data_IF_083870006237
#
_entry.id   IF_083870006237
#
_cell.length_a   1.000
_cell.length_b   1.000
_cell.length_c   1.000
_cell.angle_alpha   90.00
_cell.angle_beta   90.00
_cell.angle_gamma   90.00
#
_symmetry.space_group_name_H-M   'P 1'
#
loop_
_entity.id
_entity.type
_entity.pdbx_description
1 polymer ?
#
# COMPACT_ATOMS: atom_id res chain seq x y z
N UNK A 1 -11.15 -18.59 27.89
CA UNK A 1 -12.36 -19.95 26.97
C UNK A 1 -12.86 -18.91 25.66
N UNK A 2 -14.04 -18.41 25.65
CA UNK A 2 -13.92 -17.60 24.45
C UNK A 2 -13.87 -17.48 23.44
N UNK A 3 -12.61 -16.78 23.72
CA UNK A 3 -11.49 -15.76 22.78
C UNK A 3 -10.60 -17.22 21.60
N UNK A 4 -10.14 -17.92 22.24
CA UNK A 4 -9.67 -19.43 21.76
C UNK A 4 -10.62 -20.31 20.96
N UNK A 5 -12.42 -20.28 21.27
CA UNK A 5 -12.79 -21.38 20.59
C UNK A 5 -12.79 -20.36 19.27
N UNK A 6 -13.37 -19.04 19.27
CA UNK A 6 -13.26 -17.90 18.55
C UNK A 6 -12.69 -18.09 17.06
N UNK A 7 -11.08 -18.21 17.81
CA UNK A 7 -10.34 -18.13 17.15
C UNK A 7 -9.91 -19.38 16.32
N UNK A 8 -10.23 -20.80 16.96
CA UNK A 8 -10.19 -22.05 16.24
C UNK A 8 -11.51 -21.85 15.08
N UNK A 9 -12.51 -20.78 15.57
CA UNK A 9 -13.28 -21.15 14.09
C UNK A 9 -13.51 -20.79 13.12
N UNK A 10 -12.76 -19.49 13.31
CA UNK A 10 -11.95 -18.98 12.00
C UNK A 10 -11.04 -19.60 11.41
N UNK A 11 -9.98 -20.25 11.74
CA UNK A 11 -9.14 -20.66 11.23
C UNK A 11 -9.63 -22.36 10.49
N UNK A 12 -10.52 -22.79 11.37
CA UNK A 12 -11.37 -24.02 10.12
C UNK A 12 -12.07 -23.30 9.17
N UNK A 13 -12.50 -22.33 9.38
CA UNK A 13 -13.34 -21.56 8.26
C UNK A 13 -12.36 -20.76 6.86
N UNK A 14 -10.85 -20.79 7.38
CA UNK A 14 -10.30 -20.54 6.54
C UNK A 14 -9.65 -21.82 5.93
N UNK A 15 -9.29 -22.90 6.76
CA UNK A 15 -8.97 -24.59 5.83
C UNK A 15 -10.42 -24.65 4.86
N UNK A 16 -11.78 -24.72 5.55
CA UNK A 16 -12.76 -25.18 4.65
C UNK A 16 -13.12 -24.38 3.25
N UNK A 17 -12.37 -23.08 3.01
CA UNK A 17 -12.31 -22.22 1.85
C UNK A 17 -10.83 -22.58 1.04
N UNK A 18 -10.29 -23.35 1.37
CA UNK A 18 -9.33 -24.17 0.54
C UNK A 18 -7.93 -23.06 1.17
N UNK A 19 -7.92 -22.56 1.76
CA UNK A 19 -5.98 -22.03 2.30
C UNK A 19 -5.46 -22.94 3.45
N UNK A 20 -3.96 -23.22 2.78
CA UNK A 20 -3.63 -24.37 3.84
C UNK A 20 -2.33 -23.27 4.61
N UNK A 21 -2.24 -23.71 6.29
CA UNK A 21 -2.07 -23.47 6.98
C UNK A 21 -0.30 -23.23 6.80
N UNK A 22 0.06 -22.38 7.26
CA UNK A 22 1.46 -22.00 7.49
C UNK A 22 2.13 -21.06 8.75
N UNK A 23 3.13 -21.55 9.61
CA UNK A 23 3.68 -21.41 10.49
C UNK A 23 4.46 -20.47 10.05
N UNK A 24 4.85 -19.44 10.55
CA UNK A 24 5.61 -17.84 9.89
C UNK A 24 6.77 -17.98 10.99
N UNK A 25 7.99 -17.40 10.82
CA UNK A 25 9.39 -17.44 11.72
C UNK A 25 8.78 -15.71 12.10
N UNK A 26 9.38 -16.13 13.15
CA UNK A 26 8.86 -14.89 14.16
C UNK A 26 10.13 -13.69 14.05
N UNK A 27 11.00 -14.53 13.47
CA UNK A 27 12.03 -13.67 13.58
C UNK A 27 13.07 -14.02 12.01
N UNK A 28 13.06 -12.23 11.01
CA UNK A 28 13.06 -12.22 9.59
C UNK A 28 14.46 -11.12 9.75
N UNK A 29 15.40 -11.01 8.16
CA UNK A 29 16.08 -10.25 8.40
C UNK A 29 15.82 -9.30 8.21
N UNK A 30 16.79 -8.46 8.86
CA UNK A 30 16.43 -6.20 8.71
C UNK A 30 16.30 -5.88 7.41
N UNK A 31 17.40 -6.38 6.49
CA UNK A 31 17.79 -5.45 5.52
C UNK A 31 16.50 -6.21 4.54
N UNK A 32 15.54 -7.02 4.21
CA UNK A 32 14.33 -7.23 3.89
C UNK A 32 13.13 -6.10 4.18
N UNK A 33 13.22 -5.70 4.92
CA UNK A 33 11.99 -4.60 5.73
C UNK A 33 12.36 -3.16 4.78
N UNK A 34 14.23 -3.13 5.45
CA UNK A 34 14.62 -1.62 4.89
C UNK A 34 14.42 -0.82 3.70
N UNK A 35 15.03 -2.42 2.87
CA UNK A 35 15.61 -2.13 1.34
C UNK A 35 13.62 -1.75 0.70
N UNK A 36 12.94 -2.08 1.59
CA UNK A 36 11.79 -2.11 0.83
C UNK A 36 10.80 -0.17 1.29
N UNK A 37 11.03 -0.15 3.17
CA UNK A 37 10.13 0.62 3.67
C UNK A 37 11.26 1.58 3.70
N UNK A 38 12.54 1.78 3.86
CA UNK A 38 13.55 2.69 4.20
C UNK A 38 13.97 2.82 5.25
N UNK A 39 15.06 3.88 5.34
CA UNK A 39 15.69 3.19 7.01
C UNK A 39 14.68 4.27 8.46
N UNK A 40 13.95 4.87 7.47
CA UNK A 40 13.14 5.82 8.01
C UNK A 40 12.32 4.88 8.92
N UNK A 41 11.72 3.26 8.34
CA UNK A 41 11.19 2.61 9.02
C UNK A 41 12.14 1.28 10.05
N UNK A 42 13.37 1.90 10.66
CA UNK A 42 14.06 1.09 11.58
C UNK A 42 13.62 1.98 12.84
N UNK A 43 12.88 2.93 13.02
CA UNK A 43 12.30 3.27 14.50
C UNK A 43 10.86 2.57 14.64
N UNK A 44 10.62 1.58 13.29
CA UNK A 44 8.94 1.17 13.91
C UNK A 44 9.56 -0.55 14.57
N UNK A 45 10.85 -1.09 14.38
CA UNK A 45 11.24 -2.42 14.33
C UNK A 45 11.92 -2.33 15.30
N UNK A 46 11.91 -4.02 15.89
CA UNK A 46 12.72 -4.32 17.19
C UNK A 46 13.96 -5.21 16.31
N UNK A 47 14.82 -4.15 15.94
CA UNK A 47 16.32 -5.31 15.98
C UNK A 47 16.98 -5.53 16.57
N UNK A 48 18.13 -6.23 16.19
CA UNK A 48 19.26 -7.42 17.08
C UNK A 48 20.30 -7.67 15.95
N UNK A 49 21.69 -7.76 16.73
CA UNK A 49 22.56 -8.50 15.63
C UNK A 49 22.44 -9.65 16.44
N UNK A 50 22.45 -11.04 14.93
CA UNK A 50 22.75 -12.11 15.53
C UNK A 50 24.35 -12.68 15.97
N UNK A 51 24.42 -13.87 16.21
CA UNK A 51 26.25 -14.42 17.01
C UNK A 51 27.28 -14.48 15.73
N UNK A 52 26.32 -14.23 14.28
CA UNK A 52 27.34 -14.45 13.34
C UNK A 52 27.42 -12.86 12.77
N UNK A 53 26.87 -11.51 13.33
CA UNK A 53 27.02 -9.95 13.04
C UNK A 53 25.92 -9.69 12.35
N UNK A 54 24.81 -10.73 12.01
CA UNK A 54 23.71 -10.26 10.88
C UNK A 54 22.51 -9.42 11.59
N UNK A 55 22.36 -8.54 10.97
CA UNK A 55 21.08 -7.55 11.68
C UNK A 55 19.83 -8.19 10.81
N UNK A 56 19.16 -8.89 12.23
CA UNK A 56 17.78 -9.47 12.04
C UNK A 56 17.01 -8.48 12.64
N UNK A 57 15.45 -9.01 12.79
CA UNK A 57 14.25 -8.48 13.51
C UNK A 57 12.87 -8.88 13.59
N UNK A 58 12.48 -8.93 15.20
CA UNK A 58 11.01 -9.48 15.01
C UNK A 58 10.42 -8.60 13.99
N UNK A 59 9.93 -10.05 13.59
CA UNK A 59 8.27 -9.33 11.98
C UNK A 59 7.65 -8.49 12.42
N UNK A 60 7.74 -7.21 11.56
CA UNK A 60 6.50 -6.01 11.91
C UNK A 60 5.43 -6.18 11.56
N UNK A 61 5.25 -7.13 10.43
CA UNK A 61 4.19 -7.52 9.54
C UNK A 61 3.69 -9.34 9.22
N UNK A 62 2.57 -9.51 9.43
CA UNK A 62 2.51 -11.43 8.94
C UNK A 62 2.99 -11.26 7.62
N UNK A 63 1.73 -10.40 6.92
CA UNK A 63 1.83 -10.77 5.42
C UNK A 63 3.47 -10.30 4.53
N UNK A 64 4.12 -9.46 4.98
CA UNK A 64 5.93 -9.55 4.70
C UNK A 64 6.58 -10.97 4.72
N UNK A 65 6.25 -11.30 6.25
CA UNK A 65 6.61 -12.53 6.62
C UNK A 65 5.85 -13.99 6.09
N UNK A 66 5.09 -13.66 5.73
CA UNK A 66 3.93 -14.86 4.57
C UNK A 66 4.87 -14.85 2.65
N UNK A 67 5.27 -13.69 2.39
CA UNK A 67 5.87 -13.50 1.48
C UNK A 67 7.55 -13.80 1.47
N UNK A 68 8.17 -13.47 2.41
CA UNK A 68 9.40 -14.06 2.77
C UNK A 68 9.67 -15.59 2.76
N UNK A 69 8.25 -16.23 3.27
CA UNK A 69 8.33 -17.65 3.50
C UNK A 69 7.98 -18.35 2.21
N UNK A 70 7.27 -18.05 1.52
CA UNK A 70 7.09 -18.08 0.02
C UNK A 70 8.08 -17.98 -1.16
N UNK A 71 9.30 -16.73 -0.81
CA UNK A 71 10.77 -16.93 -1.77
C UNK A 71 11.24 -18.13 -1.31
N UNK A 72 11.38 -18.32 -0.01
CA UNK A 72 11.86 -19.36 0.73
C UNK A 72 11.47 -20.80 0.10
N UNK A 73 10.93 -20.95 -0.83
CA UNK A 73 9.95 -22.33 -0.97
C UNK A 73 10.79 -22.62 -2.37
N UNK A 74 11.23 -24.10 -2.44
CA UNK A 74 12.00 -24.46 -3.17
C UNK A 74 11.38 -24.14 -4.81
N UNK A 75 9.86 -24.52 -4.45
CA UNK A 75 8.97 -24.41 -5.98
C UNK A 75 8.01 -23.24 -5.62
N UNK A 76 8.57 -22.35 -6.28
CA UNK A 76 7.52 -20.99 -6.57
C UNK A 76 6.36 -21.41 -7.27
N UNK A 77 5.07 -21.37 -6.90
CA UNK A 77 3.89 -22.04 -7.50
C UNK A 77 2.48 -21.02 -6.98
N UNK A 78 1.92 -21.01 -7.87
CA UNK A 78 0.18 -20.85 -7.13
C UNK A 78 -0.01 -21.18 -5.28
N UNK A 79 -0.06 -20.30 -4.64
CA UNK A 79 -0.26 -20.52 -3.41
C UNK A 79 -1.47 -20.16 -2.24
N UNK A 80 -2.60 -20.32 -1.68
CA UNK A 80 -3.61 -20.18 -1.12
C UNK A 80 -3.26 -20.76 0.61
N UNK A 81 -2.61 -19.90 1.34
CA UNK A 81 -1.97 -19.85 2.74
C UNK A 81 -2.84 -18.61 4.01
N UNK A 82 -3.15 -19.56 4.92
CA UNK A 82 -3.69 -18.91 5.77
C UNK A 82 -2.44 -18.92 7.43
N UNK A 83 -2.82 -17.91 8.30
CA UNK A 83 -1.51 -18.10 9.30
C UNK A 83 -2.32 -17.58 10.32
N UNK A 84 -1.72 -17.59 11.77
CA UNK A 84 -1.86 -17.07 13.33
C UNK A 84 -0.97 -16.79 13.74
N UNK A 85 -1.00 -15.55 14.23
CA UNK A 85 0.62 -15.19 15.11
C UNK A 85 0.40 -14.01 15.64
N UNK A 86 1.78 -12.73 15.97
CA UNK A 86 1.98 -12.28 16.61
C UNK A 86 2.91 -11.16 15.54
N UNK A 87 2.32 -9.26 15.27
CA UNK A 87 3.35 -8.95 14.62
C UNK A 87 3.81 -8.13 16.00
N UNK A 88 5.06 -7.38 16.02
CA UNK A 88 6.20 -6.49 16.59
C UNK A 88 6.09 -5.48 15.89
N UNK A 89 5.56 -3.90 16.48
CA UNK A 89 6.26 -2.99 16.24
C UNK A 89 6.23 -1.99 17.46
N UNK A 90 7.24 -1.26 17.19
CA UNK A 90 7.22 0.05 18.39
C UNK A 90 6.39 0.86 17.55
N UNK A 91 5.69 1.31 19.01
CA UNK A 91 4.30 2.74 19.04
C UNK A 91 5.36 4.05 18.81
N UNK A 92 4.37 4.70 18.36
CA UNK A 92 5.06 6.56 18.66
C UNK A 92 4.09 6.78 19.71
N UNK A 93 2.70 6.62 19.58
CA UNK A 93 1.73 6.92 20.31
C UNK A 93 1.28 6.00 21.68
N UNK A 94 0.98 6.37 23.08
CA UNK A 94 1.72 5.82 24.05
C UNK A 94 0.08 4.78 24.11
N UNK A 95 -1.12 4.88 23.14
CA UNK A 95 -2.04 4.18 23.34
C UNK A 95 -2.15 3.27 22.26
N UNK A 96 -1.11 2.62 21.30
CA UNK A 96 -1.15 1.71 20.63
C UNK A 96 0.34 0.42 21.28
N UNK A 97 -0.84 -0.60 20.35
CA UNK A 97 -0.23 -2.10 20.84
C UNK A 97 1.24 -2.32 19.90
N UNK A 98 2.25 -2.83 20.71
CA UNK A 98 3.43 -3.18 20.61
C UNK A 98 3.20 -4.27 19.78
N UNK A 99 2.08 -5.44 20.64
CA UNK A 99 1.88 -6.47 20.00
C UNK A 99 0.70 -6.77 18.97
N UNK A 100 0.41 -7.19 17.87
CA UNK A 100 -0.34 -7.08 17.30
C UNK A 100 -1.16 -8.53 16.66
N UNK A 101 -2.03 -9.26 17.62
CA UNK A 101 -2.71 -10.42 17.23
C UNK A 101 -3.47 -10.46 15.69
N UNK A 102 -2.89 -11.69 14.84
CA UNK A 102 -3.44 -11.45 13.46
C UNK A 102 -3.83 -12.84 13.19
N UNK A 103 -5.18 -12.79 12.80
CA UNK A 103 -5.55 -14.31 11.59
C UNK A 103 -5.17 -13.20 10.22
N UNK A 104 -4.37 -13.81 9.11
CA UNK A 104 -4.42 -13.38 7.63
C UNK A 104 -4.14 -14.49 6.97
N UNK A 105 -4.82 -14.25 5.36
CA UNK A 105 -5.19 -15.28 4.87
C UNK A 105 -4.85 -14.29 3.37
N UNK A 106 -3.78 -15.51 2.65
CA UNK A 106 -3.27 -14.57 1.30
C UNK A 106 -3.80 -15.51 0.12
N UNK A 107 -3.65 -15.00 -1.09
CA UNK A 107 -3.45 -15.42 -2.37
C UNK A 107 -2.45 -15.26 -3.27
N UNK A 108 -1.36 -15.90 -3.04
CA UNK A 108 0.11 -16.02 -3.74
C UNK A 108 0.65 -16.59 -5.18
N UNK A 109 0.78 -15.93 -6.43
CA UNK A 109 1.00 -16.39 -7.38
C UNK A 109 0.09 -16.76 -8.50
N UNK A 110 -0.91 -16.03 -8.58
CA UNK A 110 -2.41 -16.53 -9.72
C UNK A 110 -2.07 -15.56 -10.41
N UNK A 111 -2.92 -16.06 -11.27
CA UNK A 111 -2.61 -15.25 -13.11
C UNK A 111 -4.35 -14.55 -12.94
N UNK A 112 -5.32 -14.45 -11.99
CA UNK A 112 -6.70 -13.97 -12.42
C UNK A 112 -6.97 -13.19 -10.95
N UNK A 113 -6.35 -12.03 -10.98
CA UNK A 113 -6.10 -11.08 -10.20
C UNK A 113 -7.67 -10.86 -9.72
N UNK A 114 -8.65 -10.91 -10.52
CA UNK A 114 -10.04 -10.37 -10.32
C UNK A 114 -11.31 -11.24 -9.38
N UNK A 115 -10.93 -12.87 -9.98
CA UNK A 115 -11.42 -14.04 -8.95
C UNK A 115 -11.02 -13.60 -8.20
N UNK A 116 -9.37 -13.80 -7.49
CA UNK A 116 -8.86 -13.82 -6.28
C UNK A 116 -8.86 -12.35 -5.66
N UNK A 117 -9.10 -11.30 -6.09
CA UNK A 117 -9.66 -9.94 -5.17
C UNK A 117 -11.53 -10.40 -4.68
N UNK A 118 -11.86 -10.81 -5.02
CA UNK A 118 -13.50 -11.24 -5.21
C UNK A 118 -13.62 -12.37 -3.68
N UNK A 119 -12.98 -13.18 -3.98
CA UNK A 119 -12.65 -14.38 -3.57
C UNK A 119 -11.78 -13.90 -1.78
N UNK A 120 -10.84 -13.23 -1.80
CA UNK A 120 -10.44 -12.73 -0.71
C UNK A 120 -10.77 -11.18 0.25
N UNK A 121 -12.12 -10.98 -0.43
CA UNK A 121 -13.55 -10.25 0.26
C UNK A 121 -14.15 -11.31 0.83
N UNK A 122 -14.53 -11.95 -0.01
CA UNK A 122 -15.64 -13.17 0.13
C UNK A 122 -15.12 -14.24 1.53
N UNK A 123 -14.02 -14.37 1.30
CA UNK A 123 -13.26 -14.87 2.37
C UNK A 123 -13.41 -14.59 3.85
N UNK A 124 -13.23 -12.77 3.78
CA UNK A 124 -13.39 -11.77 4.76
C UNK A 124 -14.93 -11.83 5.63
N UNK A 125 -15.73 -12.18 4.51
CA UNK A 125 -16.93 -11.95 4.76
C UNK A 125 -17.42 -12.80 5.38
N UNK A 126 -16.99 -14.59 5.00
CA UNK A 126 -17.22 -15.78 5.21
C UNK A 126 -16.65 -15.86 7.61
N UNK A 127 -15.64 -15.04 7.08
CA UNK A 127 -14.75 -14.97 8.84
C UNK A 127 -15.88 -14.17 9.22
N UNK A 128 -15.99 -13.23 8.95
CA UNK A 128 -16.95 -12.41 10.06
C UNK A 128 -18.32 -13.03 10.36
N UNK A 129 -18.83 -13.40 9.19
CA UNK A 129 -20.13 -14.72 9.70
C UNK A 129 -19.93 -15.37 11.33
N UNK A 130 -18.61 -15.72 11.42
CA UNK A 130 -18.52 -16.44 12.94
C UNK A 130 -18.87 -15.93 13.69
N UNK A 131 -19.05 -14.28 13.44
CA UNK A 131 -19.78 -13.70 14.99
C UNK A 131 -21.24 -12.90 14.20
N UNK A 132 -21.72 -13.04 15.77
CA UNK A 132 -22.94 -12.72 15.87
C UNK A 132 -23.03 -10.93 15.29
N UNK A 133 -23.56 -10.41 14.19
CA UNK A 133 -23.96 -8.86 13.93
C UNK A 133 -25.26 -8.52 13.07
N UNK A 134 -25.65 -7.74 13.28
CA UNK A 134 -27.10 -6.99 12.82
C UNK A 134 -26.91 -6.55 11.28
N UNK A 135 -25.75 -5.85 11.17
CA UNK A 135 -24.99 -5.13 10.40
C UNK A 135 -23.81 -4.58 9.70
N UNK A 136 -23.27 -4.09 8.84
CA UNK A 136 -22.02 -3.51 8.71
C UNK A 136 -21.88 -3.08 7.46
N UNK A 137 -20.10 -2.93 7.02
CA UNK A 137 -20.19 -2.00 5.84
C UNK A 137 -18.72 -2.47 5.16
N UNK A 138 -18.79 -3.00 3.81
CA UNK A 138 -17.86 -2.88 3.07
C UNK A 138 -17.36 -2.03 2.39
N UNK A 139 -16.01 -1.06 2.53
CA UNK A 139 -15.18 0.07 2.07
C UNK A 139 -14.27 -0.74 1.10
N UNK A 140 -14.52 -0.20 -0.16
CA UNK A 140 -13.43 -0.49 -1.72
C UNK A 140 -12.76 0.47 -1.76
N UNK A 141 -11.51 0.46 -2.28
CA UNK A 141 -10.96 1.71 -2.68
C UNK A 141 -10.10 0.84 -3.58
N UNK A 142 -9.33 1.37 -4.70
CA UNK A 142 -8.59 1.06 -5.29
C UNK A 142 -7.81 1.95 -5.88
N UNK A 143 -5.77 1.46 -5.25
CA UNK A 143 -5.34 2.52 -5.80
C UNK A 143 -4.59 2.48 -7.22
N UNK A 144 -4.57 1.50 -7.99
CA UNK A 144 -4.54 1.44 -9.79
C UNK A 144 -5.07 2.35 -10.25
N UNK A 145 -6.76 2.98 -10.00
CA UNK A 145 -7.74 4.41 -10.38
C UNK A 145 -6.83 5.37 -9.94
N UNK A 146 -5.78 5.47 -8.93
CA UNK A 146 -5.19 6.76 -8.30
C UNK A 146 -3.72 7.04 -9.11
N UNK A 147 -3.15 5.97 -9.17
CA UNK A 147 -1.74 5.69 -10.12
C UNK A 147 -2.14 5.71 -11.61
N UNK A 148 -3.46 5.33 -12.28
CA UNK A 148 -3.25 5.95 -13.60
C UNK A 148 -4.50 7.39 -13.54
N UNK A 149 -4.41 8.09 -12.53
CA UNK A 149 -4.94 9.51 -12.78
C UNK A 149 -3.59 9.94 -12.77
N UNK A 150 -2.83 9.56 -11.67
CA UNK A 150 -1.71 10.63 -11.94
C UNK A 150 -0.78 10.82 -13.34
N UNK A 151 -0.84 9.44 -13.67
CA UNK A 151 0.29 9.32 -14.86
C UNK A 151 -0.23 10.05 -16.00
N UNK A 152 -2.01 10.58 -16.03
CA UNK A 152 -2.54 11.54 -16.81
C UNK A 152 -2.32 12.48 -16.72
N UNK A 153 -2.29 13.36 -15.41
CA UNK A 153 -2.13 14.50 -15.21
C UNK A 153 -0.66 15.03 -15.61
N UNK A 154 -0.85 16.41 -16.45
CA UNK A 154 0.22 17.18 -17.13
C UNK A 154 1.62 17.69 -15.82
N UNK A 155 2.14 17.23 -15.06
CA UNK A 155 3.15 17.84 -14.11
C UNK A 155 4.29 16.53 -14.33
N UNK A 156 5.73 17.26 -13.62
CA UNK A 156 6.67 16.47 -14.11
C UNK A 156 6.84 15.38 -13.76
N UNK A 157 7.92 14.42 -14.38
CA UNK A 157 7.34 12.88 -13.89
C UNK A 157 7.77 12.29 -12.41
N UNK A 158 8.62 13.20 -12.27
CA UNK A 158 9.52 13.17 -10.63
C UNK A 158 8.48 13.32 -9.57
N UNK A 159 7.32 14.18 -10.12
CA UNK A 159 6.43 14.67 -8.95
C UNK A 159 4.91 13.43 -8.99
N UNK A 160 4.58 13.07 -10.43
CA UNK A 160 3.99 11.67 -10.84
C UNK A 160 4.69 10.46 -9.73
N UNK A 161 5.80 10.13 -9.80
CA UNK A 161 6.73 9.33 -8.75
C UNK A 161 6.46 9.66 -6.96
N UNK A 162 6.52 10.48 -6.99
CA UNK A 162 6.41 10.84 -5.20
C UNK A 162 5.00 10.57 -5.16
N UNK A 163 4.27 11.43 -5.62
CA UNK A 163 2.62 11.37 -5.47
C UNK A 163 2.72 9.76 -5.13
N UNK A 164 2.82 8.93 -6.31
CA UNK A 164 2.40 7.59 -6.32
C UNK A 164 2.87 6.84 -5.04
N UNK A 165 4.28 7.17 -4.78
CA UNK A 165 5.33 6.47 -3.82
C UNK A 165 4.93 6.60 -2.39
N UNK A 166 3.73 8.19 -1.99
CA UNK A 166 3.68 8.72 -1.10
C UNK A 166 2.78 8.79 -0.68
N UNK A 167 1.78 8.15 -1.71
CA UNK A 167 -0.16 7.86 -1.12
C UNK A 167 -0.59 7.78 0.07
N UNK A 168 0.56 6.35 0.48
CA UNK A 168 0.26 6.11 1.96
C UNK A 168 0.47 6.76 3.19
N UNK A 169 1.26 8.43 2.89
CA UNK A 169 1.80 8.80 4.02
C UNK A 169 0.66 10.05 4.38
N UNK A 170 -0.81 10.19 4.33
CA UNK A 170 -1.68 10.69 4.56
C UNK A 170 -0.58 12.19 4.44
N UNK A 171 -0.05 12.54 5.92
CA UNK A 171 0.47 14.14 6.58
C UNK A 171 1.21 14.38 5.47
N UNK A 172 2.42 13.25 4.90
CA UNK A 172 3.24 13.77 4.05
C UNK A 172 2.77 14.02 2.50
N UNK A 173 1.98 13.37 2.05
CA UNK A 173 1.66 13.72 0.73
C UNK A 173 0.56 14.34 0.92
N UNK A 174 -0.10 15.49 1.45
CA UNK A 174 -0.77 17.09 1.90
C UNK A 174 0.25 18.22 1.57
N UNK A 175 1.57 17.73 2.52
CA UNK A 175 2.56 18.31 2.62
C UNK A 175 3.16 18.46 0.79
N UNK A 176 3.42 17.21 0.55
CA UNK A 176 3.71 17.57 -1.20
C UNK A 176 2.65 17.84 -1.88
N UNK A 177 1.20 18.33 -2.05
CA UNK A 177 0.27 18.54 -2.65
C UNK A 177 0.40 19.88 -2.75
N UNK A 178 1.06 20.12 -1.14
CA UNK A 178 1.10 21.77 -0.83
C UNK A 178 2.29 22.25 -1.76
N UNK A 179 3.38 21.72 -1.41
CA UNK A 179 4.63 22.00 -2.39
C UNK A 179 4.38 22.33 -3.49
N UNK A 180 3.60 21.13 -4.57
CA UNK A 180 3.28 21.83 -6.07
C UNK A 180 2.38 22.53 -6.40
N UNK A 181 1.30 22.66 -5.14
CA UNK A 181 0.62 24.02 -5.50
C UNK A 181 1.23 25.28 -5.37
N UNK A 182 1.98 25.91 -4.27
CA UNK A 182 2.52 26.85 -3.91
C UNK A 182 3.81 27.22 -4.53
N UNK A 183 4.78 26.05 -4.95
CA UNK A 183 6.04 26.35 -4.96
C UNK A 183 6.87 26.72 -3.67
N UNK A 184 6.39 26.56 -2.44
CA UNK A 184 7.22 27.64 -1.83
C UNK A 184 8.56 26.94 -0.71
N UNK A 185 8.29 25.66 -1.44
CA UNK A 185 9.69 24.82 -1.25
C UNK A 185 11.11 25.32 -2.58
N UNK A 186 10.81 26.67 -2.97
CA UNK A 186 11.70 26.85 -4.16
C UNK A 186 12.17 28.28 -3.97
N UNK A 187 13.27 28.29 -3.79
CA UNK A 187 13.92 29.72 -3.74
C UNK A 187 15.15 29.73 -4.78
N UNK A 188 14.42 31.07 -5.78
CA UNK A 188 15.16 31.51 -7.36
C UNK A 188 16.30 31.90 -7.12
N UNK A 189 16.27 32.21 -6.43
CA UNK A 189 17.97 32.84 -5.93
C UNK A 189 18.84 31.61 -5.79
N UNK A 190 18.39 30.77 -5.07
CA UNK A 190 19.27 29.42 -4.50
C UNK A 190 19.07 28.54 -5.84
N UNK A 191 18.49 28.74 -6.58
CA UNK A 191 18.28 27.85 -7.80
C UNK A 191 19.14 28.45 -9.01
N UNK A 192 19.43 29.27 -9.23
CA UNK A 192 20.17 29.82 -10.24
C UNK A 192 21.59 30.26 -9.54
N UNK A 193 22.36 29.72 -8.36
CA UNK A 193 23.32 29.39 -7.79
C UNK A 193 23.63 28.41 -7.86
N UNK A 194 22.90 26.87 -7.74
CA UNK A 194 23.22 25.78 -8.09
C UNK A 194 23.07 25.62 -9.75
N UNK A 195 22.55 26.21 -10.38
CA UNK A 195 22.46 25.84 -11.95
C UNK A 195 23.78 26.06 -12.36
N UNK A 196 24.51 27.86 -12.00
CA UNK A 196 25.97 27.98 -12.00
C UNK A 196 26.68 26.68 -11.27
N UNK A 197 26.10 26.21 -10.60
CA UNK A 197 27.68 25.09 -9.67
C UNK A 197 27.62 24.09 -10.87
N UNK A 198 26.13 23.31 -11.39
CA UNK A 198 26.23 22.53 -11.86
C UNK A 198 26.90 22.63 -13.48
N UNK A 199 26.97 23.85 -14.29
CA UNK A 199 27.87 23.96 -15.11
C UNK A 199 29.83 23.94 -15.06
N UNK A 200 29.82 24.35 -13.54
CA UNK A 200 31.24 24.09 -13.01
C UNK A 200 31.27 22.59 -12.66
N UNK A 201 30.49 22.15 -12.42
CA UNK A 201 30.37 20.70 -12.10
C UNK A 201 30.79 19.36 -13.56
N UNK A 202 29.99 20.13 -14.57
CA UNK A 202 29.92 19.47 -15.37
C UNK A 202 31.64 19.60 -16.74
N UNK A 203 32.49 20.31 -16.04
CA UNK A 203 33.67 20.66 -16.31
C UNK A 203 34.71 19.42 -15.85
N UNK A 204 34.48 18.85 -14.37
CA UNK A 204 35.10 18.12 -13.61
C UNK A 204 35.11 16.60 -14.03
N UNK A 205 35.89 15.80 -13.56
CA UNK A 205 35.97 14.24 -13.72
C UNK A 205 34.52 13.42 -13.36
N UNK A 206 33.93 13.39 -14.03
CA UNK A 206 32.46 12.32 -14.35
C UNK A 206 32.62 11.10 -12.82
N UNK A 207 33.53 10.55 -13.33
CA UNK A 207 33.45 9.10 -11.82
C UNK A 207 33.66 9.47 -10.92
N UNK A 208 33.99 11.09 -10.26
CA UNK A 208 34.34 11.13 -8.59
C UNK A 208 33.26 10.82 -8.17
N UNK A 209 33.09 10.08 -6.73
CA UNK A 209 32.35 10.04 -5.83
C UNK A 209 32.00 11.27 -4.77
N UNK A 210 30.86 11.52 -5.09
CA UNK A 210 30.40 12.82 -3.94
C UNK A 210 29.53 12.13 -2.82
N UNK A 211 29.19 11.45 -1.68
CA UNK A 211 28.20 11.12 -0.93
C UNK A 211 27.73 10.50 -1.36
N UNK A 212 28.61 9.31 -1.90
CA UNK A 212 28.31 8.11 -1.99
C UNK A 212 27.62 7.68 -3.42
N UNK A 213 27.57 9.05 -4.38
CA UNK A 213 27.26 9.05 -5.62
C UNK A 213 28.25 9.34 -6.77
N UNK A 214 28.06 9.02 -7.98
CA UNK A 214 28.64 9.66 -9.03
C UNK A 214 28.58 10.92 -9.52
N UNK A 215 29.57 11.87 -9.47
CA UNK A 215 29.19 13.40 -10.17
C UNK A 215 28.65 13.39 -11.12
N UNK A 216 28.18 11.95 -12.42
CA UNK A 216 27.59 11.75 -13.41
C UNK A 216 26.17 11.83 -13.38
N UNK A 217 25.96 11.08 -11.93
CA UNK A 217 24.66 10.86 -11.91
C UNK A 217 23.71 12.04 -10.84
N UNK A 218 24.49 12.78 -10.18
CA UNK A 218 24.17 14.26 -10.06
C UNK A 218 24.06 15.05 -10.83
N UNK A 219 24.74 15.20 -11.94
CA UNK A 219 24.26 16.10 -12.83
C UNK A 219 23.15 15.40 -14.14
N UNK A 220 23.22 14.21 -14.05
CA UNK A 220 21.96 13.67 -14.84
C UNK A 220 20.47 14.32 -14.04
N UNK A 221 20.78 13.97 -12.52
CA UNK A 221 19.42 14.05 -12.06
C UNK A 221 19.12 15.78 -12.02
N UNK A 222 20.17 16.48 -11.96
CA UNK A 222 20.00 18.25 -12.14
C UNK A 222 19.48 18.34 -13.26
N UNK A 223 19.84 17.89 -14.14
CA UNK A 223 19.71 18.11 -15.98
C UNK A 223 18.10 17.83 -16.18
N UNK A 224 17.45 16.74 -15.50
CA UNK A 224 16.22 16.11 -15.70
C UNK A 224 15.56 17.40 -14.77
N UNK A 225 15.71 17.68 -13.96
CA UNK A 225 14.89 19.18 -12.51
C UNK A 225 15.25 20.37 -13.85
N UNK A 226 16.07 20.62 -14.55
CA UNK A 226 16.10 21.76 -15.48
C UNK A 226 15.20 21.74 -16.73
N UNK A 227 15.48 20.42 -16.99
CA UNK A 227 14.73 20.40 -18.46
C UNK A 227 13.02 20.34 -18.21
N UNK A 228 12.66 19.36 -16.85
CA UNK A 228 11.15 19.69 -16.31
C UNK A 228 10.87 20.16 -15.43
N UNK A 229 10.82 21.53 -15.86
CA UNK A 229 10.61 22.59 -14.18
C UNK A 229 9.26 22.40 -14.11
N UNK A 230 9.09 22.63 -12.48
CA UNK A 230 7.59 22.71 -12.06
C UNK A 230 6.94 23.98 -12.48
N UNK A 231 6.12 24.23 -12.54
CA UNK A 231 4.90 25.31 -13.06
C UNK A 231 3.78 25.98 -12.17
N UNK A 232 4.09 27.01 -11.16
CA UNK A 232 3.27 27.31 -10.35
C UNK A 232 1.56 27.04 -10.89
N UNK A 233 1.33 27.38 -12.25
CA UNK A 233 -0.41 27.86 -12.71
C UNK A 233 -1.07 26.32 -12.52
N UNK A 234 -0.01 25.80 -13.42
CA UNK A 234 -0.45 24.33 -13.59
C UNK A 234 -0.17 23.63 -12.27
N UNK A 235 0.53 23.09 -10.89
CA UNK A 235 0.69 22.86 -9.90
C UNK A 235 -0.66 22.59 -9.33
N UNK A 236 -1.17 24.29 -9.20
CA UNK A 236 -2.70 24.39 -8.58
C UNK A 236 -3.83 23.78 -8.85
N UNK A 237 -4.22 23.98 -10.40
CA UNK A 237 -4.77 23.05 -11.30
C UNK A 237 -4.75 21.17 -10.84
N UNK A 238 -3.25 21.26 -10.82
CA UNK A 238 -3.67 19.73 -10.93
C UNK A 238 -4.17 19.22 -9.34
N UNK A 239 -3.42 20.14 -8.25
CA UNK A 239 -3.64 19.80 -6.90
C UNK A 239 -5.43 20.06 -6.49
N UNK A 240 -6.23 21.04 -7.24
CA UNK A 240 -7.36 20.88 -7.44
C UNK A 240 -8.02 19.55 -7.59
N UNK A 241 -7.34 18.98 -8.86
CA UNK A 241 -7.86 18.00 -9.40
C UNK A 241 -7.93 16.93 -8.34
N UNK A 242 -6.71 16.13 -7.74
CA UNK A 242 -6.13 15.61 -6.66
C UNK A 242 -7.60 15.56 -5.76
N UNK A 243 -7.34 16.85 -4.92
CA UNK A 243 -8.05 16.83 -3.91
C UNK A 243 -9.61 16.94 -4.22
N UNK A 244 -10.10 17.13 -5.58
CA UNK A 244 -11.85 16.56 -6.02
C UNK A 244 -11.61 15.13 -5.99
N UNK A 245 -10.72 14.54 -6.86
CA UNK A 245 -10.11 12.77 -6.90
C UNK A 245 -10.62 12.04 -5.29
N UNK A 246 -9.47 12.68 -4.51
CA UNK A 246 -9.69 12.23 -3.21
C UNK A 246 -11.46 12.39 -2.14
N UNK A 247 -11.97 13.20 -2.92
CA UNK A 247 -13.31 13.16 -2.03
C UNK A 247 -14.55 12.49 -2.43
N UNK A 248 -14.21 12.42 -3.46
CA UNK A 248 -15.15 10.82 -4.01
C UNK A 248 -15.02 9.94 -3.33
N UNK A 249 -16.35 9.54 -2.56
CA UNK A 249 -17.17 8.52 -1.75
C UNK A 249 -18.69 8.33 -2.07
N UNK A 250 -18.53 6.94 -2.40
CA UNK A 250 -20.32 7.13 -2.76
C UNK A 250 -20.72 5.35 -2.47
N UNK A 251 -22.19 4.66 -3.17
CA UNK A 251 -22.53 3.74 -3.06
C UNK A 251 -21.53 3.11 -4.54
N UNK A 252 -21.27 1.60 -4.33
CA UNK A 252 -20.43 0.91 -4.89
C UNK A 252 -20.86 0.35 -6.56
N UNK A 253 -22.58 0.66 -6.62
CA UNK A 253 -23.24 0.96 -7.65
C UNK A 253 -22.83 1.69 -8.85
N UNK A 254 -22.31 3.50 -8.37
CA UNK A 254 -22.70 4.36 -8.87
C UNK A 254 -20.84 5.15 -8.84
N UNK A 255 -20.21 3.97 -8.52
CA UNK A 255 -18.54 4.06 -8.56
C UNK A 255 -18.02 4.52 -9.97
N UNK A 256 -18.19 3.73 -10.80
CA UNK A 256 -17.63 3.64 -11.88
C UNK A 256 -18.14 4.62 -12.78
N UNK A 257 -19.49 5.33 -12.13
CA UNK A 257 -20.27 6.55 -12.88
C UNK A 257 -19.68 8.08 -12.85
N UNK A 258 -19.62 7.87 -11.34
CA UNK A 258 -18.81 9.22 -10.50
C UNK A 258 -17.53 9.46 -11.32
N UNK A 259 -16.69 8.19 -11.10
CA UNK A 259 -15.34 7.79 -11.22
C UNK A 259 -15.27 8.80 -12.66
N UNK A 260 -15.69 8.09 -14.02
CA UNK A 260 -15.76 8.61 -15.40
C UNK A 260 -16.35 9.56 -15.25
N UNK A 261 -17.53 10.44 -15.03
CA UNK A 261 -17.45 11.43 -14.98
C UNK A 261 -16.87 12.64 -14.11
N UNK A 262 -16.32 12.32 -13.26
CA UNK A 262 -15.11 13.06 -13.03
C UNK A 262 -13.64 13.44 -13.82
N UNK A 263 -13.46 12.02 -14.64
CA UNK A 263 -12.43 12.24 -15.49
C UNK A 263 -13.29 12.91 -17.36
N UNK A 264 -14.20 12.72 -17.08
CA UNK A 264 -14.29 13.78 -18.28
C UNK A 264 -14.71 15.58 -17.96
N UNK A 265 -15.06 15.63 -16.70
CA UNK A 265 -15.08 17.06 -16.60
C UNK A 265 -13.86 17.47 -16.15
N UNK A 266 -12.71 16.79 -15.87
CA UNK A 266 -10.88 17.10 -16.09
C UNK A 266 -10.77 16.76 -17.12
N UNK A 267 -10.87 16.87 -18.35
CA UNK A 267 -10.85 16.04 -19.49
C UNK A 267 -9.28 15.17 -19.61
N UNK A 268 -9.64 14.30 -18.47
CA UNK A 268 -8.67 13.42 -18.23
C UNK A 268 -8.68 12.42 -19.58
N UNK A 269 -7.61 11.54 -20.26
CA UNK A 269 -8.32 10.39 -21.07
C UNK A 269 -8.40 9.19 -20.77
N UNK A 270 -8.98 8.69 -19.86
CA UNK A 270 -9.04 7.42 -18.41
C UNK A 270 -10.92 7.27 -18.52
N UNK A 271 -10.69 5.75 -18.53
CA UNK A 271 -12.16 5.55 -18.39
C UNK A 271 -12.15 3.74 -17.53
N UNK A 272 -12.97 4.10 -16.50
CA UNK A 272 -12.97 2.60 -15.36
C UNK A 272 -14.19 2.04 -15.45
N UNK A 273 -14.35 0.99 -15.49
CA UNK A 273 -14.99 -0.48 -15.83
C UNK A 273 -15.22 -1.23 -14.62
N UNK A 274 -16.44 -1.90 -14.70
CA UNK A 274 -16.80 -2.90 -13.94
C UNK A 274 -14.99 -3.93 -13.71
N UNK A 275 -14.21 -3.44 -14.68
CA UNK A 275 -12.81 -4.73 -14.22
C UNK A 275 -11.99 -3.84 -12.87
N UNK A 276 -12.60 -3.05 -12.76
CA UNK A 276 -11.48 -2.02 -11.65
C UNK A 276 -12.12 -2.56 -10.00
N UNK A 277 -13.18 -3.28 -10.06
CA UNK A 277 -14.29 -3.43 -8.81
C UNK A 277 -14.61 -4.98 -8.54
N UNK A 278 -13.75 -6.02 -7.42
CA UNK A 278 -14.61 -6.82 -7.46
C UNK A 278 -15.86 -7.18 -6.79
N UNK A 279 -16.88 -6.09 -6.29
CA UNK A 279 -18.08 -6.08 -6.18
C UNK A 279 -18.95 -4.89 -6.72
N UNK A 280 -19.83 -5.16 -7.50
CA UNK A 280 -20.38 -3.88 -7.33
C UNK A 280 -21.95 -3.65 -7.49
N UNK A 281 -22.31 -4.70 -6.63
CA UNK A 281 -24.01 -4.37 -5.88
C UNK A 281 -23.62 -3.41 -4.65
N UNK A 282 -24.65 -2.42 -3.87
CA UNK A 282 -24.66 -2.05 -2.69
C UNK A 282 -24.86 -2.73 -1.99
N UNK A 283 -24.69 -3.70 -1.74
CA UNK A 283 -24.77 -4.43 -0.02
C UNK A 283 -24.40 -5.92 -0.69
N UNK A 284 -23.73 -6.88 0.19
CA UNK A 284 -23.50 -7.81 0.14
C UNK A 284 -24.10 -8.59 1.75
N UNK A 285 -25.33 -9.74 1.46
CA UNK A 285 -25.50 -10.24 3.01
C UNK A 285 -26.06 -8.63 3.86
N UNK A 286 -25.71 -8.92 5.15
CA UNK A 286 -25.73 -7.81 5.73
C UNK A 286 -24.93 -6.33 5.91
N UNK A 287 -23.94 -6.72 5.03
CA UNK A 287 -22.96 -5.37 4.22
C UNK A 287 -23.13 -4.29 3.44
N UNK A 288 -23.81 -3.34 3.79
CA UNK A 288 -23.43 -2.27 2.55
C UNK A 288 -22.31 -1.60 2.22
N UNK A 289 -21.98 -1.63 0.89
CA UNK A 289 -20.99 -1.58 0.36
C UNK A 289 -20.45 -0.07 -0.32
N UNK A 290 -19.63 0.33 -0.13
CA UNK A 290 -19.12 2.09 -0.82
C UNK A 290 -17.54 1.64 -1.31
N UNK A 291 -17.67 2.55 -2.10
CA UNK A 291 -16.78 2.99 -2.55
C UNK A 291 -16.15 4.04 -2.34
N UNK A 292 -14.69 4.69 -1.96
CA UNK A 292 -14.12 5.46 -1.52
C UNK A 292 -12.25 5.25 -2.40
N UNK A 293 -11.93 6.85 -3.05
CA UNK A 293 -11.21 7.06 -3.88
C UNK A 293 -9.89 7.18 -2.88
N UNK A 294 -10.08 7.64 -1.63
CA UNK A 294 -9.26 8.12 -0.76
C UNK A 294 -8.22 6.57 0.42
N UNK A 295 -9.28 5.59 0.29
CA UNK A 295 -9.36 4.32 0.73
C UNK A 295 -8.07 3.76 0.25
N UNK A 296 -7.16 3.19 1.05
CA UNK A 296 -6.08 2.23 1.09
C UNK A 296 -4.31 2.78 1.38
N UNK A 297 -4.55 4.68 1.61
CA UNK A 297 -3.45 5.30 2.47
C UNK A 297 -2.78 5.11 3.23
N UNK A 298 -3.45 3.41 3.98
CA UNK A 298 -2.53 3.53 5.46
C UNK A 298 -1.07 2.09 5.47
N UNK A 299 -1.08 2.13 4.21
CA UNK A 299 -0.07 0.50 4.42
C UNK A 299 0.52 0.86 2.72
N UNK A 300 1.85 0.64 2.83
CA UNK A 300 2.86 1.18 2.19
C UNK A 300 2.78 0.40 0.33
N UNK A 301 1.83 -1.02 0.53
CA UNK A 301 2.27 -1.89 -0.46
C UNK A 301 1.38 -2.39 -1.78
N UNK A 302 0.40 -1.68 -1.17
CA UNK A 302 -0.89 -2.05 -1.91
C UNK A 302 -0.86 -1.36 -3.06
N UNK A 303 -1.09 -2.00 -4.43
CA UNK A 303 -0.52 -1.81 -5.92
C UNK A 303 -2.29 -1.75 -6.57
N UNK A 304 -3.11 -2.33 -5.86
CA UNK A 304 -4.35 -2.11 -6.64
C UNK A 304 -5.93 -1.71 -5.50
N UNK A 305 -6.87 -3.01 -5.69
CA UNK A 305 -7.86 -2.92 -4.69
C UNK A 305 -7.24 -3.02 -3.68
N UNK A 306 -8.02 -2.60 -2.51
CA UNK A 306 -7.96 -2.31 -1.21
C UNK A 306 -9.37 -2.51 -0.81
N UNK A 307 -9.70 -2.80 0.55
CA UNK A 307 -10.89 -2.95 1.48
C UNK A 307 -10.82 -3.35 3.02
N UNK A 308 -12.08 -2.94 3.27
CA UNK A 308 -12.03 -3.22 4.81
C UNK A 308 -13.84 -3.42 4.91
N UNK A 309 -13.77 -4.55 5.73
CA UNK A 309 -15.00 -4.90 6.29
C UNK A 309 -15.28 -4.66 7.88
N UNK A 310 -16.06 -3.84 8.05
CA UNK A 310 -16.80 -3.64 9.71
C UNK A 310 -17.91 -3.88 9.90
N UNK A 311 -17.97 -4.87 11.28
CA UNK A 311 -19.38 -4.97 11.63
C UNK A 311 -18.77 -4.42 13.10
N UNK A 312 -20.06 -4.57 14.08
CA UNK A 312 -20.19 -4.41 15.18
C UNK A 312 -20.98 -5.92 15.57
N UNK A 313 -20.35 -6.74 16.61
CA UNK A 313 -20.56 -7.51 17.09
C UNK A 313 -20.15 -7.52 19.15
N UNK A 314 -21.56 -7.50 19.76
CA UNK A 314 -21.44 -7.78 21.19
C UNK A 314 -20.60 -6.45 21.28
N UNK A 315 -21.23 -5.45 20.93
CA UNK A 315 -20.70 -3.82 21.16
C UNK A 315 -18.97 -3.69 20.82
N UNK A 316 -18.23 -4.67 20.33
CA UNK A 316 -17.21 -4.30 19.50
C UNK A 316 -17.11 -4.38 18.43
N UNK A 317 -16.43 -3.27 18.14
CA UNK A 317 -16.15 -3.57 16.54
C UNK A 317 -15.08 -4.28 15.55
N UNK A 318 -15.61 -5.12 14.84
CA UNK A 318 -14.19 -6.13 14.33
C UNK A 318 -14.23 -6.02 12.96
N UNK A 319 -13.13 -5.82 12.30
CA UNK A 319 -12.38 -5.66 10.70
C UNK A 319 -11.42 -6.75 10.42
N UNK A 320 -12.38 -6.82 8.90
CA UNK A 320 -11.16 -7.79 7.84
C UNK A 320 -10.52 -6.57 7.34
N UNK A 321 -9.22 -6.19 6.86
CA UNK A 321 -8.46 -5.26 6.37
C UNK A 321 -7.55 -6.11 5.55
N UNK A 322 -7.34 -5.96 4.29
CA UNK A 322 -6.26 -6.40 3.06
C UNK A 322 -6.76 -5.34 1.75
N UNK A 323 -6.23 -6.30 0.69
CA UNK A 323 -6.04 -5.66 -0.18
C UNK A 323 -4.74 -6.09 -1.37
N UNK A 324 -4.29 -6.03 -2.86
CA UNK A 324 -3.94 -6.25 -3.42
C UNK A 324 -2.15 -5.60 -3.35
N UNK A 325 -1.36 -6.53 -3.81
CA UNK A 325 -0.32 -5.66 -3.36
C UNK A 325 1.42 -6.73 -4.69
N UNK A 326 0.65 -6.60 -5.72
CA UNK A 326 1.59 -7.60 -6.41
C UNK A 326 2.59 -6.86 -6.71
N UNK A 327 3.53 -6.20 -6.21
CA UNK A 327 5.14 -6.25 -6.40
C UNK A 327 6.11 -6.01 -4.78
N UNK A 328 5.51 -6.66 -3.46
CA UNK A 328 5.96 -7.13 -2.79
C UNK A 328 6.71 -7.97 -2.57
N UNK A 329 6.49 -9.11 -3.40
CA UNK A 329 7.33 -9.93 -3.25
C UNK A 329 8.62 -9.61 -4.26
N UNK A 330 8.18 -8.88 -5.37
CA UNK A 330 9.81 -8.64 -6.36
C UNK A 330 10.99 -7.63 -4.85
N UNK A 331 9.59 -6.76 -4.66
CA UNK A 331 10.55 -5.92 -3.54
C UNK A 331 11.26 -6.65 -2.33
N UNK A 332 10.90 -7.45 -1.69
CA UNK A 332 11.55 -8.50 -1.57
C UNK A 332 12.76 -9.14 -1.74
N UNK A 333 12.73 -9.41 -2.98
CA UNK A 333 14.33 -10.29 -3.79
C UNK A 333 13.90 -11.14 -4.78
N UNK A 334 12.32 -11.45 -5.11
CA UNK A 334 11.86 -11.95 -6.38
C UNK A 334 12.38 -11.35 -7.42
N UNK A 335 13.19 -12.26 -8.11
CA UNK A 335 13.53 -11.96 -9.83
C UNK A 335 12.41 -11.83 -10.63
N UNK A 336 10.93 -12.28 -10.37
CA UNK A 336 9.87 -11.86 -10.96
C UNK A 336 8.79 -11.24 -10.02
N UNK A 337 7.63 -10.12 -10.70
CA UNK A 337 6.42 -9.62 -10.15
C UNK A 337 6.08 -10.65 -9.92
N UNK A 338 5.30 -11.05 -8.84
CA UNK A 338 4.16 -12.01 -8.44
C UNK A 338 2.79 -11.60 -8.00
N UNK A 339 2.36 -11.45 -8.24
CA UNK A 339 1.03 -11.32 -7.87
C UNK A 339 0.26 -11.81 -6.43
N UNK A 340 -0.35 -10.87 -5.77
CA UNK A 340 -0.56 -11.12 -4.47
C UNK A 340 -1.88 -10.31 -3.92
N UNK A 341 -2.41 -10.76 -3.09
CA UNK A 341 -3.59 -10.34 -2.43
C UNK A 341 -4.02 -11.14 -1.30
N UNK A 342 -4.76 -10.43 -0.31
CA UNK A 342 -5.02 -10.71 1.18
C UNK A 342 -5.44 -10.03 1.83
N UNK A 343 -5.92 -10.86 2.82
CA UNK A 343 -6.79 -9.73 4.01
C UNK A 343 -6.36 -11.11 5.54
N UNK A 344 -6.34 -9.83 6.31
CA UNK A 344 -5.88 -10.17 7.91
C UNK A 344 -7.29 -9.49 8.73
N UNK A 345 -7.77 -10.61 9.82
CA UNK A 345 -8.74 -9.72 11.16
C UNK A 345 -7.30 -9.53 12.31
N UNK A 346 -7.95 -8.58 13.04
CA UNK A 346 -7.04 -8.23 14.47
C UNK A 346 -7.67 -8.97 15.18
N UNK A 347 -7.61 -9.56 16.06
CA UNK A 347 -8.37 -10.00 17.46
C UNK A 347 -8.59 -9.64 18.46
N UNK A 348 -7.47 -8.57 19.06
CA UNK A 348 -7.21 -7.78 19.71
C UNK A 348 -7.31 -6.22 19.47
N UNK A 349 -7.45 -5.39 18.37
CA UNK A 349 -7.72 -4.19 18.42
C UNK A 349 -8.81 -3.58 19.44
#
# INVERSE_FOLDING_TARGET
MKSKNLSENILKSLKSSGFDYIDLDTVIPTNLILERSGESFRSLIFSFIDQNGKEICLRPDLTIASCIKYLNQKKKSYSKVYYNGQAFRKVQKKNDKIIRDQIGFEIIGSKDEKRDDRQIINTGIKVLNKFRYKSGSITIGNVEIFHLLINKLDIPKRWKLRLQRHFWRESYFNELLRRLETNSDVDETIVELDKKRYFKMFKQNQNRNIAGRSLREILIRFDNKIKDPRRQIKGQNVVKIIREYLKINCKMSNAATILNAFFKKNKINLTVGKNYFPITKDKVSKLNVNFSSSFGRHLEYYTGMVFKITINSNSRKIQVNGGRYDNLISDLGSSKKIPAVGGAISLND
#
